data_IF_649156686150
#
_entry.id   IF_649156686150
#
_cell.length_a   1.000
_cell.length_b   1.000
_cell.length_c   1.000
_cell.angle_alpha   90.00
_cell.angle_beta   90.00
_cell.angle_gamma   90.00
#
_symmetry.space_group_name_H-M   'P 1'
#
loop_
_entity.id
_entity.type
_entity.pdbx_description
1 polymer ?
#
# COMPACT_ATOMS: atom_id res chain seq x y z
N UNK A 1 41.09 36.80 27.28
CA UNK A 1 42.29 36.89 26.07
C UNK A 1 42.29 38.00 25.78
N UNK A 2 43.99 38.80 26.22
CA UNK A 2 45.02 39.22 26.32
C UNK A 2 44.98 39.93 24.64
N UNK A 3 44.66 40.90 24.09
CA UNK A 3 45.89 41.94 22.70
C UNK A 3 45.47 43.62 22.70
N UNK A 4 46.31 44.43 23.80
CA UNK A 4 47.72 44.37 23.04
C UNK A 4 47.49 44.94 21.79
N UNK A 5 47.57 46.31 21.37
CA UNK A 5 48.00 46.65 20.02
C UNK A 5 48.42 48.23 20.53
N UNK A 6 49.74 48.70 20.69
CA UNK A 6 50.20 50.14 20.63
C UNK A 6 50.36 50.78 19.52
N UNK A 7 50.15 52.53 19.63
CA UNK A 7 50.34 52.95 18.40
C UNK A 7 50.38 54.00 19.34
N UNK A 8 51.79 54.63 19.46
CA UNK A 8 52.61 56.30 19.84
C UNK A 8 52.40 56.08 18.84
N UNK A 9 52.06 58.17 18.34
CA UNK A 9 52.12 58.98 17.60
C UNK A 9 53.06 60.01 18.50
N UNK A 10 54.45 60.14 18.12
CA UNK A 10 55.18 61.31 18.80
C UNK A 10 54.90 62.71 18.26
N UNK A 11 54.38 63.57 18.70
CA UNK A 11 54.13 64.95 18.57
C UNK A 11 55.97 65.75 18.57
N UNK A 12 56.01 66.01 17.51
CA UNK A 12 57.48 66.53 17.09
C UNK A 12 56.91 68.32 17.33
N UNK A 13 57.22 69.01 18.06
CA UNK A 13 57.58 70.19 18.28
C UNK A 13 58.51 70.70 17.34
N UNK A 14 58.08 71.45 16.55
CA UNK A 14 58.89 72.24 15.90
C UNK A 14 59.14 74.01 16.20
N UNK A 15 60.21 74.14 17.04
CA UNK A 15 60.05 75.48 17.67
C UNK A 15 60.64 76.66 16.67
N UNK A 16 59.95 77.27 16.48
CA UNK A 16 60.24 78.55 15.42
C UNK A 16 61.14 79.45 16.31
N UNK A 17 62.27 79.44 15.98
CA UNK A 17 63.31 80.61 15.82
C UNK A 17 63.37 81.83 14.85
N UNK A 18 62.26 82.85 15.49
CA UNK A 18 62.14 84.42 14.67
C UNK A 18 63.37 84.84 15.05
N UNK A 19 63.95 85.00 13.92
CA UNK A 19 65.88 86.11 13.96
C UNK A 19 65.03 87.47 13.61
N UNK A 20 65.06 88.24 14.45
CA UNK A 20 65.03 89.92 14.49
C UNK A 20 66.52 90.21 12.94
N UNK A 21 65.22 90.68 11.94
CA UNK A 21 65.83 91.60 10.88
C UNK A 21 66.13 92.85 11.67
N UNK A 22 67.49 93.28 11.75
CA UNK A 22 67.84 94.88 12.09
C UNK A 22 68.34 95.07 10.53
N UNK A 23 67.05 96.31 10.46
CA UNK A 23 67.62 97.31 9.11
C UNK A 23 68.54 97.76 9.43
N UNK A 24 69.64 97.72 8.31
CA UNK A 24 70.95 98.17 7.92
C UNK A 24 70.49 99.43 6.96
N UNK A 25 70.60 100.61 7.32
CA UNK A 25 70.63 101.88 6.44
C UNK A 25 71.45 102.10 5.19
N UNK A 26 70.12 101.88 4.28
CA UNK A 26 70.96 101.75 2.46
C UNK A 26 70.92 103.02 2.32
N UNK A 27 70.93 104.10 3.14
CA UNK A 27 71.24 105.39 2.69
C UNK A 27 72.53 105.89 2.47
N UNK A 28 73.42 105.60 3.75
CA UNK A 28 74.76 105.53 4.05
C UNK A 28 75.43 105.91 3.07
N UNK A 29 75.71 104.58 2.09
CA UNK A 29 76.59 104.35 1.07
C UNK A 29 76.40 105.69 0.12
N UNK A 30 75.31 105.29 -0.51
CA UNK A 30 75.20 106.41 -1.70
C UNK A 30 75.34 107.69 -1.67
N UNK A 31 75.56 108.22 -0.51
CA UNK A 31 75.81 109.67 -0.26
C UNK A 31 77.03 110.09 0.11
N UNK A 32 77.53 108.64 0.71
CA UNK A 32 78.89 108.89 1.20
C UNK A 32 80.21 109.00 -0.59
N UNK A 33 79.54 108.18 -1.45
CA UNK A 33 80.03 108.28 -2.93
C UNK A 33 79.72 109.36 -3.93
N UNK A 34 78.82 110.25 -3.34
CA UNK A 34 78.43 111.57 -4.22
C UNK A 34 79.85 112.27 -3.26
N UNK A 35 79.54 112.51 -2.32
CA UNK A 35 80.10 112.95 -1.61
C UNK A 35 82.00 112.88 -1.99
N UNK A 36 82.40 111.81 -2.39
CA UNK A 36 83.82 111.60 -2.47
C UNK A 36 84.21 112.36 -3.95
N UNK A 37 83.04 111.95 -4.98
CA UNK A 37 82.77 112.47 -6.17
C UNK A 37 82.79 113.93 -6.00
N UNK A 38 82.37 114.98 -5.18
CA UNK A 38 82.32 116.39 -5.31
C UNK A 38 83.24 116.83 -4.89
N UNK A 39 84.75 116.27 -3.96
CA UNK A 39 85.56 117.16 -3.23
C UNK A 39 86.91 116.91 -4.90
N UNK A 40 86.47 117.22 -6.21
CA UNK A 40 87.57 117.19 -7.01
C UNK A 40 87.05 118.25 -8.14
N UNK A 41 86.97 119.66 -7.27
CA UNK A 41 86.76 120.80 -8.01
C UNK A 41 88.45 122.00 -7.98
N UNK A 42 88.98 121.63 -6.94
CA UNK A 42 90.13 122.45 -6.73
C UNK A 42 91.86 121.70 -6.17
N UNK A 43 92.53 121.55 -7.33
CA UNK A 43 94.15 121.41 -6.93
C UNK A 43 94.51 120.17 -6.50
N UNK A 44 95.75 119.20 -7.77
CA UNK A 44 97.14 118.46 -7.45
C UNK A 44 96.33 117.34 -8.21
N UNK A 45 96.86 116.91 -9.72
CA UNK A 45 96.62 115.87 -10.38
C UNK A 45 97.89 114.62 -9.96
N UNK A 46 97.33 113.23 -10.06
CA UNK A 46 97.74 111.95 -10.75
C UNK A 46 97.88 111.03 -9.40
N UNK A 47 98.60 111.30 -8.35
CA UNK A 47 98.83 110.19 -7.70
C UNK A 47 97.54 109.83 -6.33
N UNK A 48 96.88 110.82 -6.16
CA UNK A 48 95.13 110.59 -5.55
C UNK A 48 94.53 109.94 -6.41
N UNK A 49 94.34 110.18 -8.00
CA UNK A 49 93.09 109.78 -8.64
C UNK A 49 93.21 108.38 -9.20
N UNK A 50 94.45 107.39 -8.91
CA UNK A 50 94.63 106.00 -8.81
C UNK A 50 94.15 105.38 -7.62
N UNK A 51 94.65 105.74 -6.56
CA UNK A 51 93.87 105.70 -4.93
C UNK A 51 92.19 105.60 -5.11
N UNK A 52 91.76 106.86 -5.76
CA UNK A 52 90.15 107.08 -5.56
C UNK A 52 89.62 105.87 -6.86
N UNK A 53 90.45 105.77 -7.72
CA UNK A 53 89.88 105.03 -8.77
C UNK A 53 89.97 102.96 -8.41
N UNK A 54 91.26 103.16 -7.45
CA UNK A 54 90.65 101.61 -6.72
C UNK A 54 89.52 101.39 -5.99
N UNK A 55 89.36 102.56 -4.95
CA UNK A 55 88.62 102.27 -4.03
C UNK A 55 87.67 102.50 -4.42
N UNK A 56 86.97 103.08 -5.37
CA UNK A 56 85.75 103.47 -6.42
C UNK A 56 85.99 102.11 -7.08
N UNK A 57 86.51 101.00 -7.76
CA UNK A 57 86.61 99.39 -8.12
C UNK A 57 86.18 98.79 -7.11
N UNK A 58 86.38 99.09 -5.79
CA UNK A 58 86.42 98.35 -5.02
C UNK A 58 85.07 98.16 -4.43
N UNK A 59 84.59 99.25 -4.03
CA UNK A 59 83.05 99.60 -3.99
C UNK A 59 82.07 98.78 -4.71
N UNK A 60 82.47 99.34 -6.77
CA UNK A 60 81.70 98.67 -7.68
C UNK A 60 81.99 97.24 -7.16
N UNK A 61 82.84 96.79 -7.11
CA UNK A 61 82.93 95.03 -6.53
C UNK A 61 82.04 94.39 -5.33
N UNK A 62 82.37 95.49 -4.06
CA UNK A 62 81.26 94.92 -3.48
C UNK A 62 79.90 95.21 -3.30
N UNK A 63 79.82 96.16 -4.09
CA UNK A 63 78.15 96.50 -5.09
C UNK A 63 77.56 95.10 -5.86
N UNK A 64 78.60 95.00 -6.82
CA UNK A 64 78.11 93.57 -7.27
C UNK A 64 77.88 92.76 -6.38
N UNK A 65 79.07 92.13 -5.54
CA UNK A 65 78.91 91.31 -4.09
C UNK A 65 77.70 90.97 -3.97
N UNK A 66 77.73 92.08 -3.54
CA UNK A 66 75.95 92.30 -2.43
C UNK A 66 74.53 92.34 -3.16
N UNK A 67 74.84 92.46 -4.56
CA UNK A 67 73.73 92.58 -5.85
C UNK A 67 74.06 90.47 -6.18
N UNK A 68 74.83 90.11 -5.81
CA UNK A 68 74.71 88.73 -6.75
C UNK A 68 74.48 87.31 -5.33
N UNK A 69 74.97 88.23 -3.65
CA UNK A 69 74.59 88.07 -2.19
C UNK A 69 73.14 87.44 -2.34
N UNK A 70 72.64 88.98 -2.53
CA UNK A 70 71.04 88.99 -2.94
C UNK A 70 70.39 87.97 -3.51
N UNK A 71 70.92 87.99 -4.86
CA UNK A 71 70.18 86.99 -5.56
C UNK A 71 70.11 86.12 -5.43
N UNK A 72 71.04 85.21 -4.77
CA UNK A 72 71.62 84.00 -4.25
C UNK A 72 70.44 83.66 -3.11
N UNK A 73 70.76 84.69 -1.78
CA UNK A 73 69.56 84.31 -1.04
C UNK A 73 67.83 84.48 -1.50
N UNK A 74 67.68 85.69 -1.93
CA UNK A 74 66.09 85.37 -2.90
C UNK A 74 65.88 84.15 -3.58
N UNK A 75 66.94 83.54 -4.16
CA UNK A 75 66.22 82.09 -5.43
C UNK A 75 66.31 80.99 -4.15
N UNK A 76 67.12 80.88 -3.16
CA UNK A 76 67.47 80.01 -2.28
C UNK A 76 66.03 80.14 -1.63
N UNK A 77 65.22 81.51 -1.19
CA UNK A 77 64.37 81.74 -0.24
C UNK A 77 63.27 81.07 -1.45
N UNK A 78 63.03 81.32 -2.21
CA UNK A 78 62.28 81.27 -3.64
C UNK A 78 61.94 79.43 -3.28
N UNK A 79 63.29 78.78 -3.85
CA UNK A 79 63.52 77.05 -3.32
C UNK A 79 62.76 76.65 -2.07
N UNK A 80 62.88 77.44 -1.17
CA UNK A 80 62.39 76.54 0.33
C UNK A 80 61.03 77.07 0.47
N UNK A 81 60.76 78.02 -0.14
CA UNK A 81 59.23 78.44 -0.09
C UNK A 81 58.74 77.30 -1.10
N UNK A 82 59.06 77.42 -2.20
CA UNK A 82 58.14 76.13 -3.00
C UNK A 82 58.58 74.71 -2.66
N UNK A 83 59.24 74.59 -2.14
CA UNK A 83 59.33 72.77 -1.36
C UNK A 83 58.51 72.84 -0.41
N UNK A 84 58.33 74.08 0.40
CA UNK A 84 57.57 73.85 1.39
C UNK A 84 56.47 73.74 1.22
N UNK A 85 55.94 74.76 0.23
CA UNK A 85 54.18 74.71 -0.60
C UNK A 85 54.10 73.37 -0.81
N UNK A 86 54.86 72.65 -1.99
CA UNK A 86 55.17 71.37 -2.51
C UNK A 86 54.66 70.14 -1.16
N UNK A 87 55.46 70.34 -0.08
CA UNK A 87 55.27 69.48 0.46
C UNK A 87 53.78 69.28 1.23
N UNK A 88 53.61 70.69 2.08
CA UNK A 88 51.86 70.94 2.41
C UNK A 88 50.95 70.67 1.48
N UNK A 89 51.49 71.19 -0.22
CA UNK A 89 49.97 70.26 -1.04
C UNK A 89 50.14 68.61 -1.23
N UNK A 90 51.00 67.97 -1.06
CA UNK A 90 51.26 66.53 -1.25
C UNK A 90 50.54 66.07 -0.08
N UNK A 91 51.19 66.73 1.20
CA UNK A 91 50.32 66.11 2.38
C UNK A 91 48.61 66.06 2.37
N UNK A 92 48.30 67.47 1.74
CA UNK A 92 47.05 67.74 2.20
C UNK A 92 46.14 66.27 1.19
N UNK A 93 46.80 66.49 -0.16
CA UNK A 93 46.17 65.33 -1.34
C UNK A 93 46.26 64.45 -0.80
N UNK A 94 47.43 63.84 0.34
CA UNK A 94 47.28 62.02 1.04
C UNK A 94 45.98 62.21 1.74
N UNK A 95 46.44 63.20 2.09
CA UNK A 95 45.06 63.30 3.12
C UNK A 95 43.74 63.10 3.23
N UNK A 96 43.13 64.11 2.06
CA UNK A 96 42.34 63.65 1.26
C UNK A 96 41.77 62.58 0.62
N UNK A 97 42.67 61.81 0.02
CA UNK A 97 42.68 60.34 -0.66
C UNK A 97 42.69 59.56 0.01
N UNK A 98 43.30 59.62 1.33
CA UNK A 98 42.62 58.83 2.45
C UNK A 98 41.34 58.60 2.87
N UNK A 99 41.25 60.56 3.13
CA UNK A 99 39.94 60.48 4.07
C UNK A 99 38.80 59.93 2.68
N UNK A 100 38.42 60.03 1.31
CA UNK A 100 37.99 59.66 0.35
C UNK A 100 38.04 57.77 0.77
N UNK A 101 39.15 57.16 1.07
CA UNK A 101 39.03 55.72 0.68
C UNK A 101 38.34 55.45 1.84
N UNK A 102 38.72 55.81 2.61
CA UNK A 102 38.14 55.58 4.24
C UNK A 102 36.40 55.48 4.32
N UNK A 103 35.90 56.93 3.86
CA UNK A 103 34.44 57.72 3.30
C UNK A 103 33.95 56.26 3.00
N UNK A 104 34.28 55.95 0.84
CA UNK A 104 33.99 54.52 0.29
C UNK A 104 33.95 53.40 0.79
N UNK A 105 35.09 53.36 1.80
CA UNK A 105 35.19 51.85 2.12
C UNK A 105 34.02 51.50 3.37
N UNK A 106 34.26 52.84 4.36
CA UNK A 106 32.38 52.95 5.04
C UNK A 106 31.10 52.92 4.47
N UNK A 107 30.98 53.04 3.54
CA UNK A 107 29.38 53.06 2.73
C UNK A 107 29.76 51.72 2.10
N UNK A 108 30.89 51.40 1.75
CA UNK A 108 30.58 50.17 0.77
C UNK A 108 30.33 48.88 2.35
N UNK A 109 30.96 48.95 2.71
CA UNK A 109 30.05 47.98 4.90
C UNK A 109 29.04 48.17 5.01
N UNK A 110 28.53 49.70 5.33
CA UNK A 110 27.30 49.77 5.37
C UNK A 110 26.21 49.15 4.15
N UNK A 111 26.37 49.23 2.66
CA UNK A 111 25.35 48.11 1.82
C UNK A 111 25.67 46.92 2.24
N UNK A 112 26.80 46.82 2.61
CA UNK A 112 27.34 44.72 2.75
C UNK A 112 26.37 44.36 4.19
N UNK A 113 26.66 45.20 4.86
CA UNK A 113 25.43 44.83 6.34
C UNK A 113 23.96 44.50 6.08
N UNK A 114 23.75 46.02 5.17
CA UNK A 114 22.23 46.09 4.69
C UNK A 114 21.70 44.99 3.90
N UNK A 115 22.24 44.26 2.91
CA UNK A 115 21.98 43.53 2.04
C UNK A 115 22.21 42.19 2.85
N UNK A 116 22.98 41.95 3.97
CA UNK A 116 23.13 40.65 4.98
C UNK A 116 21.72 40.85 5.28
N UNK A 117 21.39 41.86 6.40
CA UNK A 117 19.96 42.18 6.91
C UNK A 117 19.03 41.59 6.31
N UNK A 118 18.26 42.24 5.51
CA UNK A 118 17.53 42.19 4.22
C UNK A 118 17.79 40.12 3.82
N UNK A 119 18.64 40.14 3.60
CA UNK A 119 18.93 38.52 3.40
C UNK A 119 18.40 37.59 4.49
N UNK A 120 18.76 38.17 5.25
CA UNK A 120 18.54 37.04 6.89
C UNK A 120 16.97 37.26 7.28
N UNK A 121 16.01 38.29 7.01
CA UNK A 121 14.86 38.72 7.37
C UNK A 121 14.02 38.06 5.94
N UNK A 122 14.38 37.57 4.76
CA UNK A 122 14.01 36.72 4.20
C UNK A 122 14.13 35.02 4.38
N UNK A 123 15.50 34.48 5.15
CA UNK A 123 15.82 33.49 5.10
C UNK A 123 14.78 33.17 6.91
N UNK A 124 14.34 34.42 7.37
CA UNK A 124 13.52 34.08 8.53
C UNK A 124 12.32 33.92 8.13
N UNK A 125 11.32 34.93 7.48
CA UNK A 125 10.32 34.83 6.73
C UNK A 125 9.99 33.18 6.13
N UNK A 126 11.60 32.99 5.33
CA UNK A 126 10.90 31.37 4.35
C UNK A 126 10.70 30.71 5.41
N UNK A 127 11.51 30.66 6.61
CA UNK A 127 11.56 29.81 7.60
C UNK A 127 10.59 29.68 8.42
N UNK A 128 9.36 30.25 8.24
CA UNK A 128 8.72 31.10 9.19
C UNK A 128 7.24 30.02 8.12
N UNK A 129 7.52 30.19 7.05
CA UNK A 129 6.15 29.94 6.00
C UNK A 129 6.50 27.90 6.04
N UNK A 130 7.30 28.17 5.53
CA UNK A 130 7.93 26.43 5.38
C UNK A 130 7.34 25.65 6.79
N UNK A 131 7.67 26.30 8.27
CA UNK A 131 6.87 25.73 9.19
C UNK A 131 5.36 25.68 9.74
N UNK A 132 5.07 26.98 8.81
CA UNK A 132 3.72 27.02 9.26
C UNK A 132 2.75 26.00 7.72
N UNK A 133 3.63 25.57 6.88
CA UNK A 133 2.95 24.67 5.68
C UNK A 133 3.40 23.24 6.49
N UNK A 134 4.32 23.38 7.15
CA UNK A 134 4.64 21.73 7.79
C UNK A 134 3.29 21.45 8.67
N UNK A 135 3.30 22.58 9.22
CA UNK A 135 2.21 22.43 10.84
C UNK A 135 0.62 22.21 9.96
N UNK A 136 0.10 23.12 8.97
CA UNK A 136 -0.91 22.80 8.03
C UNK A 136 -1.11 21.20 7.80
N UNK A 137 0.38 20.58 6.63
CA UNK A 137 -0.17 19.11 6.31
C UNK A 137 -0.32 18.45 7.79
N UNK A 138 0.66 18.43 8.23
CA UNK A 138 0.37 17.68 9.93
C UNK A 138 -0.61 17.36 10.18
N UNK A 139 -1.51 18.80 10.28
CA UNK A 139 -3.11 18.93 10.79
C UNK A 139 -4.28 18.03 9.96
N UNK A 140 -3.81 18.38 9.14
CA UNK A 140 -4.39 17.22 7.45
C UNK A 140 -4.52 16.30 7.86
N UNK A 141 -2.97 15.62 7.57
CA UNK A 141 -2.97 14.03 8.04
C UNK A 141 -3.25 13.24 9.36
N UNK A 142 -3.46 14.47 10.75
CA UNK A 142 -3.89 13.91 11.58
C UNK A 142 -5.57 13.59 11.71
N UNK A 143 -5.93 14.62 10.56
CA UNK A 143 -7.31 14.71 10.46
C UNK A 143 -8.08 13.36 9.59
N UNK A 144 -6.79 12.85 8.43
CA UNK A 144 -7.36 12.25 7.47
C UNK A 144 -7.00 10.63 8.37
N UNK A 145 -5.97 10.28 8.75
CA UNK A 145 -5.72 9.06 9.93
C UNK A 145 -7.22 9.04 10.72
N UNK A 146 -7.70 9.71 11.36
CA UNK A 146 -8.97 9.90 12.39
C UNK A 146 -10.03 9.30 11.60
N UNK A 147 -10.36 9.92 10.45
CA UNK A 147 -11.41 9.71 9.51
C UNK A 147 -11.18 8.06 8.88
N UNK A 148 -9.50 7.92 8.44
CA UNK A 148 -9.54 6.56 8.03
C UNK A 148 -9.93 5.59 9.33
N UNK A 149 -9.41 5.64 10.12
CA UNK A 149 -9.42 4.81 12.00
C UNK A 149 -10.55 4.78 12.22
N UNK A 150 -12.00 5.82 12.28
CA UNK A 150 -13.50 5.34 11.99
C UNK A 150 -14.04 4.88 11.18
N UNK A 151 -13.24 4.69 9.05
CA UNK A 151 -14.04 3.96 8.68
C UNK A 151 -13.76 2.44 8.35
N UNK A 152 -12.39 2.31 8.37
CA UNK A 152 -11.52 1.26 9.65
C UNK A 152 -12.67 0.22 10.75
N UNK A 153 -12.85 0.93 12.05
CA UNK A 153 -14.23 0.77 13.00
C UNK A 153 -15.15 0.15 12.52
N UNK A 154 -15.71 1.07 11.52
CA UNK A 154 -16.96 0.55 11.01
C UNK A 154 -17.06 -0.66 10.29
N UNK A 155 -16.08 -0.93 9.63
CA UNK A 155 -15.77 -2.01 8.86
C UNK A 155 -15.66 -3.14 9.78
N UNK A 156 -14.97 -3.55 10.97
CA UNK A 156 -14.34 -4.04 11.26
C UNK A 156 -16.06 -4.61 12.17
N UNK A 157 -16.80 -3.48 12.88
CA UNK A 157 -18.48 -3.56 13.39
C UNK A 157 -18.80 -4.34 12.65
N UNK A 158 -18.96 -4.30 11.31
CA UNK A 158 -20.17 -4.79 10.18
C UNK A 158 -19.98 -5.97 10.29
N UNK A 159 -17.94 -6.43 9.98
CA UNK A 159 -17.74 -7.93 9.59
C UNK A 159 -18.11 -8.89 11.00
N UNK A 160 -18.16 -8.18 12.40
CA UNK A 160 -18.49 -8.83 13.55
C UNK A 160 -19.99 -9.17 13.35
N UNK A 161 -20.30 -7.98 13.12
CA UNK A 161 -22.01 -8.08 13.56
C UNK A 161 -22.90 -9.49 12.07
N UNK A 162 -22.00 -9.04 10.69
CA UNK A 162 -22.13 -10.42 9.76
C UNK A 162 -21.79 -11.77 10.53
N UNK A 163 -21.07 -11.50 11.20
CA UNK A 163 -20.42 -12.99 11.54
C UNK A 163 -21.28 -13.23 12.24
N UNK A 164 -21.64 -12.73 13.91
CA UNK A 164 -23.04 -13.19 14.58
C UNK A 164 -24.44 -13.53 14.52
N UNK A 165 -24.63 -13.09 12.71
CA UNK A 165 -25.59 -13.01 11.97
C UNK A 165 -25.83 -14.45 11.70
N UNK A 166 -24.33 -15.11 10.71
CA UNK A 166 -24.30 -15.97 10.52
C UNK A 166 -24.31 -16.84 11.19
N UNK A 167 -23.70 -17.10 12.47
CA UNK A 167 -23.27 -17.83 13.70
C UNK A 167 -25.35 -18.27 13.91
N UNK A 168 -26.06 -16.91 14.35
CA UNK A 168 -27.05 -17.37 14.41
C UNK A 168 -28.04 -18.06 13.76
N UNK A 169 -27.92 -17.86 12.83
CA UNK A 169 -28.86 -17.91 11.51
C UNK A 169 -28.40 -19.74 11.38
N UNK A 170 -26.82 -19.92 11.45
CA UNK A 170 -27.02 -21.68 11.64
C UNK A 170 -26.97 -22.30 12.87
N UNK A 171 -27.16 -21.57 14.01
CA UNK A 171 -27.92 -22.36 14.86
C UNK A 171 -29.11 -22.66 14.68
N UNK A 172 -29.98 -21.72 14.61
CA UNK A 172 -31.48 -21.43 14.13
C UNK A 172 -31.78 -22.81 12.95
N UNK A 173 -31.22 -22.77 12.79
CA UNK A 173 -30.96 -24.01 11.20
C UNK A 173 -30.72 -25.04 11.59
N UNK A 174 -30.03 -25.55 12.73
CA UNK A 174 -29.40 -26.96 13.37
C UNK A 174 -30.31 -27.09 14.25
N UNK A 175 -30.75 -26.25 14.75
CA UNK A 175 -31.83 -26.03 16.00
C UNK A 175 -33.01 -27.09 14.99
N UNK A 176 -33.87 -26.43 14.13
CA UNK A 176 -34.56 -26.37 13.13
C UNK A 176 -34.98 -28.37 12.59
N UNK A 177 -33.07 -28.71 12.54
CA UNK A 177 -33.27 -29.69 11.50
C UNK A 177 -33.55 -30.59 12.93
N UNK A 178 -32.49 -30.78 14.02
CA UNK A 178 -32.76 -31.22 15.31
C UNK A 178 -34.00 -31.75 15.22
N UNK A 179 -34.93 -30.42 15.45
CA UNK A 179 -36.36 -30.93 15.90
C UNK A 179 -37.36 -31.54 14.67
N UNK A 180 -36.70 -31.37 13.33
CA UNK A 180 -37.42 -32.26 12.47
C UNK A 180 -36.75 -33.85 12.19
N UNK A 181 -35.79 -33.88 12.53
CA UNK A 181 -35.12 -35.15 13.09
C UNK A 181 -35.91 -35.57 14.06
N UNK A 182 -35.85 -35.34 15.63
CA UNK A 182 -36.72 -35.87 16.74
C UNK A 182 -37.83 -36.31 16.92
N UNK A 183 -38.85 -35.03 15.40
CA UNK A 183 -39.87 -35.82 15.39
C UNK A 183 -39.98 -36.53 14.08
N UNK A 184 -39.63 -36.87 13.16
CA UNK A 184 -39.52 -38.03 12.51
C UNK A 184 -39.00 -39.12 13.06
N UNK A 185 -37.76 -39.28 13.85
CA UNK A 185 -38.12 -40.48 14.92
C UNK A 185 -38.55 -40.84 15.88
N UNK A 186 -39.39 -40.00 16.64
CA UNK A 186 -40.71 -40.11 16.77
C UNK A 186 -41.75 -40.43 16.64
N UNK A 187 -41.83 -40.12 15.33
CA UNK A 187 -42.84 -40.79 14.41
C UNK A 187 -42.87 -41.97 13.78
N UNK A 188 -41.51 -42.14 13.67
CA UNK A 188 -41.20 -43.61 13.45
C UNK A 188 -40.83 -44.72 14.43
N UNK A 189 -40.81 -44.38 15.70
CA UNK A 189 -40.83 -45.07 16.52
C UNK A 189 -42.31 -45.16 17.63
N UNK A 190 -43.02 -44.83 17.34
CA UNK A 190 -44.64 -44.51 17.20
C UNK A 190 -45.53 -45.60 16.15
N UNK A 191 -44.70 -45.56 14.52
CA UNK A 191 -45.11 -46.68 13.86
C UNK A 191 -43.99 -48.00 14.30
N UNK A 192 -43.36 -47.70 14.43
CA UNK A 192 -42.44 -49.15 15.38
C UNK A 192 -43.41 -49.98 16.37
N UNK A 193 -43.85 -48.47 17.30
CA UNK A 193 -44.81 -49.45 18.52
C UNK A 193 -46.05 -49.90 17.67
N UNK A 194 -46.52 -49.32 16.72
CA UNK A 194 -48.12 -49.50 16.10
C UNK A 194 -47.59 -51.14 15.51
N UNK A 195 -46.47 -50.83 14.48
CA UNK A 195 -45.88 -52.43 13.50
C UNK A 195 -45.64 -53.35 14.93
N UNK A 196 -44.97 -53.00 15.93
CA UNK A 196 -44.88 -54.18 17.08
C UNK A 196 -46.08 -54.69 17.68
N UNK A 197 -47.22 -53.45 17.64
CA UNK A 197 -48.69 -54.19 18.17
C UNK A 197 -49.15 -54.78 17.04
N UNK A 198 -48.96 -54.41 15.88
CA UNK A 198 -49.99 -55.02 15.33
C UNK A 198 -49.50 -56.56 14.76
N UNK A 199 -48.15 -56.37 14.66
CA UNK A 199 -46.96 -57.83 14.54
C UNK A 199 -47.18 -58.48 15.84
N UNK A 200 -47.22 -57.90 16.74
CA UNK A 200 -47.60 -58.86 17.78
C UNK A 200 -48.90 -59.35 17.96
N UNK A 201 -50.31 -58.59 17.36
CA UNK A 201 -51.19 -59.12 17.16
C UNK A 201 -51.49 -60.23 16.17
N UNK A 202 -50.37 -60.15 15.19
CA UNK A 202 -50.27 -60.60 13.75
C UNK A 202 -49.50 -62.17 13.45
N UNK A 203 -48.32 -61.95 14.60
CA UNK A 203 -47.49 -63.43 14.96
C UNK A 203 -48.77 -63.81 15.89
N UNK A 204 -48.91 -63.45 16.67
CA UNK A 204 -50.33 -64.20 17.12
C UNK A 204 -51.17 -64.59 16.24
N UNK A 205 -51.77 -63.73 15.16
CA UNK A 205 -52.84 -64.34 14.20
C UNK A 205 -52.03 -65.50 13.21
N UNK A 206 -50.91 -65.11 13.04
CA UNK A 206 -50.08 -66.25 12.09
C UNK A 206 -49.24 -67.25 12.86
N UNK A 207 -49.27 -66.86 14.21
CA UNK A 207 -48.91 -68.43 14.68
C UNK A 207 -50.24 -69.26 14.67
N UNK A 208 -51.25 -68.30 14.82
CA UNK A 208 -52.82 -69.56 14.13
C UNK A 208 -52.84 -69.52 13.14
N UNK A 209 -52.32 -68.71 11.71
CA UNK A 209 -52.60 -69.08 10.68
C UNK A 209 -51.29 -69.97 9.72
N UNK A 210 -50.28 -69.69 10.90
CA UNK A 210 -48.96 -70.88 10.62
C UNK A 210 -49.11 -72.05 10.88
N UNK A 211 -49.71 -72.40 11.94
CA UNK A 211 -50.30 -73.57 12.57
C UNK A 211 -51.52 -74.28 11.42
N UNK A 212 -52.53 -72.98 10.79
CA UNK A 212 -53.57 -73.33 9.88
C UNK A 212 -52.91 -73.68 8.65
N UNK A 213 -52.30 -73.00 8.14
CA UNK A 213 -50.82 -72.96 6.72
C UNK A 213 -50.13 -74.15 6.91
N UNK A 214 -49.47 -74.50 7.85
CA UNK A 214 -49.17 -75.78 7.77
C UNK A 214 -49.80 -76.85 7.90
N UNK A 215 -51.27 -76.86 8.10
CA UNK A 215 -52.37 -77.96 8.11
C UNK A 215 -53.16 -77.73 6.64
N UNK A 216 -52.78 -76.40 6.26
CA UNK A 216 -53.64 -76.24 4.76
C UNK A 216 -52.63 -76.50 3.54
N UNK A 217 -51.44 -76.45 3.60
CA UNK A 217 -50.00 -76.96 2.79
C UNK A 217 -49.68 -77.95 2.66
N UNK A 218 -49.88 -78.96 4.24
CA UNK A 218 -49.01 -79.75 4.05
C UNK A 218 -50.11 -81.17 4.02
N UNK A 219 -51.47 -80.72 3.56
CA UNK A 219 -52.56 -81.73 3.47
C UNK A 219 -52.29 -81.70 1.55
N UNK A 220 -52.61 -83.11 1.56
CA UNK A 220 -52.69 -83.94 0.24
C UNK A 220 -54.23 -82.85 0.03
N UNK A 221 -53.87 -81.89 -1.53
CA UNK A 221 -55.67 -81.37 -1.69
C UNK A 221 -56.36 -82.20 -2.47
N UNK A 222 -57.76 -82.29 -1.56
CA UNK A 222 -58.65 -82.96 -2.33
C UNK A 222 -58.93 -82.88 -3.44
N UNK A 223 -58.94 -83.95 -4.14
CA UNK A 223 -58.60 -84.01 -5.69
C UNK A 223 -57.46 -84.43 -6.28
N UNK A 224 -56.09 -84.47 -5.90
CA UNK A 224 -54.82 -84.46 -6.50
C UNK A 224 -54.41 -86.36 -6.90
N UNK A 225 -54.42 -86.46 -7.92
CA UNK A 225 -54.14 -87.22 -9.27
C UNK A 225 -52.79 -88.18 -7.95
N UNK A 226 -53.31 -89.89 -7.89
CA UNK A 226 -52.30 -90.47 -7.44
C UNK A 226 -50.65 -90.72 -8.00
N UNK A 227 -49.86 -90.85 -7.09
CA UNK A 227 -48.30 -89.95 -7.71
C UNK A 227 -48.37 -91.07 -8.98
N UNK A 228 -48.78 -92.13 -9.48
CA UNK A 228 -48.96 -92.89 -10.36
C UNK A 228 -48.91 -92.44 -11.82
N UNK A 229 -50.03 -91.15 -11.86
CA UNK A 229 -51.25 -90.54 -12.57
C UNK A 229 -50.44 -89.00 -13.11
N UNK A 230 -49.64 -88.64 -12.34
CA UNK A 230 -49.12 -87.45 -12.30
C UNK A 230 -48.16 -87.24 -13.69
N UNK A 231 -48.77 -85.59 -14.43
CA UNK A 231 -48.69 -85.11 -15.53
C UNK A 231 -47.32 -84.41 -15.44
N UNK A 232 -46.47 -84.09 -16.55
CA UNK A 232 -45.19 -83.14 -16.36
C UNK A 232 -45.95 -81.77 -16.21
N UNK A 233 -45.50 -81.02 -15.46
CA UNK A 233 -45.70 -79.48 -15.18
C UNK A 233 -46.33 -78.51 -16.21
N UNK A 234 -45.17 -79.00 -16.99
CA UNK A 234 -45.38 -78.52 -18.64
C UNK A 234 -47.14 -78.53 -19.43
N UNK A 235 -47.56 -79.71 -19.12
CA UNK A 235 -48.72 -80.23 -19.64
C UNK A 235 -50.12 -80.60 -18.50
N UNK A 236 -49.82 -79.90 -17.76
CA UNK A 236 -50.60 -79.72 -16.72
C UNK A 236 -51.76 -78.79 -16.85
N UNK A 237 -53.23 -78.85 -16.76
CA UNK A 237 -53.94 -77.91 -17.38
C UNK A 237 -54.29 -77.28 -16.11
N UNK A 238 -54.06 -76.02 -16.18
CA UNK A 238 -54.55 -74.73 -15.87
C UNK A 238 -56.06 -73.91 -15.55
N UNK A 239 -56.50 -73.48 -14.75
CA UNK A 239 -57.64 -72.39 -14.63
C UNK A 239 -57.25 -71.69 -13.54
N UNK A 240 -57.08 -70.03 -14.40
CA UNK A 240 -56.53 -69.12 -13.29
C UNK A 240 -57.57 -67.93 -13.92
N UNK A 241 -58.02 -67.94 -12.99
CA UNK A 241 -58.64 -66.29 -12.64
C UNK A 241 -58.20 -65.06 -11.60
N UNK A 242 -56.74 -64.04 -12.04
CA UNK A 242 -57.15 -63.10 -11.14
C UNK A 242 -57.34 -61.56 -11.82
N UNK A 243 -57.21 -60.40 -10.75
CA UNK A 243 -57.62 -59.05 -11.21
C UNK A 243 -56.56 -58.73 -10.00
N UNK A 244 -55.48 -57.78 -10.36
CA UNK A 244 -54.58 -57.02 -10.14
C UNK A 244 -53.77 -57.75 -9.16
N UNK A 245 -53.41 -58.90 -9.87
CA UNK A 245 -52.05 -59.91 -8.28
C UNK A 245 -50.59 -59.27 -8.90
N UNK A 246 -50.07 -59.60 -7.94
CA UNK A 246 -49.01 -59.80 -8.19
C UNK A 246 -47.93 -60.94 -8.98
N UNK A 247 -46.99 -60.89 -10.04
CA UNK A 247 -46.19 -61.46 -10.56
C UNK A 247 -46.41 -62.95 -9.81
N UNK A 248 -45.42 -62.58 -8.73
CA UNK A 248 -45.30 -63.75 -7.53
C UNK A 248 -46.13 -64.38 -7.08
N UNK A 249 -47.32 -63.87 -6.88
CA UNK A 249 -48.68 -64.78 -6.03
C UNK A 249 -49.13 -65.25 -7.55
N UNK A 250 -49.56 -64.37 -8.57
CA UNK A 250 -49.73 -65.22 -9.80
C UNK A 250 -49.14 -66.64 -10.17
N UNK A 251 -48.02 -66.44 -10.24
CA UNK A 251 -47.05 -67.63 -10.80
C UNK A 251 -47.04 -68.66 -9.24
N UNK A 252 -46.89 -68.22 -8.24
CA UNK A 252 -47.57 -69.39 -7.40
C UNK A 252 -48.96 -70.13 -7.37
N UNK A 253 -50.11 -69.17 -7.53
CA UNK A 253 -50.50 -69.76 -7.67
C UNK A 253 -51.03 -70.60 -9.18
N UNK A 254 -50.64 -70.46 -10.16
CA UNK A 254 -50.42 -71.34 -11.47
C UNK A 254 -50.13 -72.65 -10.92
N UNK A 255 -48.45 -72.63 -10.31
CA UNK A 255 -47.83 -73.73 -10.09
C UNK A 255 -48.88 -74.94 -9.03
N UNK A 256 -49.26 -74.23 -7.89
CA UNK A 256 -50.53 -74.79 -6.79
C UNK A 256 -51.33 -75.74 -7.63
N UNK A 257 -52.18 -74.95 -8.90
CA UNK A 257 -53.32 -75.74 -9.49
C UNK A 257 -53.07 -76.09 -10.54
N UNK A 258 -51.71 -76.41 -11.04
CA UNK A 258 -51.28 -77.62 -11.74
C UNK A 258 -50.38 -78.72 -10.96
N UNK A 259 -50.69 -78.07 -9.37
CA UNK A 259 -50.31 -79.59 -8.58
C UNK A 259 -50.84 -80.29 -8.30
N UNK A 260 -52.32 -80.64 -8.79
CA UNK A 260 -53.54 -81.35 -8.47
C UNK A 260 -53.29 -82.09 -9.54
N UNK A 261 -52.59 -81.88 -10.59
CA UNK A 261 -52.24 -82.98 -11.71
C UNK A 261 -50.89 -83.31 -11.99
N UNK A 262 -49.86 -82.51 -11.53
CA UNK A 262 -48.34 -82.75 -11.75
C UNK A 262 -47.69 -83.14 -10.38
N UNK A 263 -48.21 -83.19 -9.37
CA UNK A 263 -48.02 -83.34 -8.39
C UNK A 263 -47.32 -82.07 -7.14
N UNK A 264 -47.04 -82.14 -5.73
CA UNK A 264 -46.30 -80.38 -5.62
C UNK A 264 -45.05 -79.97 -6.12
N UNK A 265 -44.94 -78.66 -6.38
CA UNK A 265 -43.76 -78.27 -6.76
C UNK A 265 -43.10 -76.90 -6.17
N UNK A 266 -41.77 -76.62 -6.31
CA UNK A 266 -41.45 -75.30 -5.50
C UNK A 266 -41.28 -74.39 -6.10
N UNK A 267 -41.55 -73.50 -5.82
CA UNK A 267 -40.86 -72.36 -7.08
C UNK A 267 -39.97 -71.91 -6.28
N UNK A 268 -38.80 -70.99 -7.49
CA UNK A 268 -37.47 -70.44 -6.73
C UNK A 268 -37.71 -68.98 -7.95
N UNK A 269 -37.14 -67.98 -7.45
CA UNK A 269 -36.94 -66.65 -8.42
C UNK A 269 -35.24 -66.72 -8.36
N UNK A 270 -34.99 -66.23 -9.00
CA UNK A 270 -33.06 -66.03 -9.73
C UNK A 270 -33.10 -65.09 -10.66
N UNK A 271 -33.59 -63.92 -10.08
CA UNK A 271 -33.41 -62.31 -10.49
C UNK A 271 -32.52 -61.48 -10.13
N UNK A 272 -31.98 -61.21 -11.32
CA UNK A 272 -30.79 -59.29 -10.71
C UNK A 272 -31.73 -58.56 -9.60
N UNK A 273 -30.88 -57.96 -8.95
CA UNK A 273 -31.59 -57.12 -8.00
C UNK A 273 -32.21 -55.81 -8.79
N UNK A 274 -31.91 -55.60 -9.81
CA UNK A 274 -32.96 -54.58 -10.58
C UNK A 274 -34.02 -54.92 -11.13
N UNK A 275 -34.15 -56.05 -11.43
CA UNK A 275 -35.41 -57.22 -12.07
C UNK A 275 -36.53 -57.41 -11.21
N UNK A 276 -35.80 -57.42 -9.92
CA UNK A 276 -36.60 -57.79 -8.89
C UNK A 276 -38.02 -56.65 -8.58
N UNK A 277 -38.11 -56.25 -9.01
CA UNK A 277 -39.25 -54.78 -9.33
C UNK A 277 -40.59 -55.70 -10.68
N UNK A 278 -40.15 -56.99 -11.04
CA UNK A 278 -40.63 -57.66 -11.75
C UNK A 278 -41.87 -58.64 -10.80
N UNK A 279 -41.61 -58.69 -9.96
CA UNK A 279 -42.05 -59.84 -8.64
C UNK A 279 -43.51 -58.74 -8.53
N UNK A 280 -43.71 -57.80 -8.36
CA UNK A 280 -44.09 -56.60 -7.91
C UNK A 280 -45.84 -56.10 -9.24
N UNK A 281 -45.01 -56.52 -10.43
CA UNK A 281 -46.00 -56.56 -11.42
C UNK A 281 -47.20 -56.84 -11.24
N UNK A 282 -47.96 -56.32 -11.56
CA UNK A 282 -49.38 -56.27 -11.07
C UNK A 282 -50.25 -56.77 -12.70
N UNK A 283 -51.17 -58.30 -12.25
CA UNK A 283 -51.54 -59.02 -13.98
C UNK A 283 -53.16 -58.73 -13.66
N UNK A 284 -53.99 -59.06 -14.78
CA UNK A 284 -55.25 -58.78 -14.38
C UNK A 284 -55.41 -59.98 -15.74
N UNK A 285 -55.73 -61.58 -15.48
CA UNK A 285 -55.78 -62.01 -16.36
C UNK A 285 -57.07 -63.34 -16.13
N UNK A 286 -57.94 -63.89 -17.13
CA UNK A 286 -58.39 -64.87 -17.20
C UNK A 286 -57.95 -65.81 -18.16
N UNK A 287 -57.85 -66.90 -17.56
CA UNK A 287 -57.25 -67.98 -18.83
C UNK A 287 -56.85 -69.57 -18.29
N UNK A 288 -57.71 -70.45 -19.31
CA UNK A 288 -57.94 -71.62 -19.26
C UNK A 288 -56.79 -72.16 -20.24
N UNK A 289 -55.90 -73.00 -19.76
CA UNK A 289 -54.82 -73.54 -20.52
C UNK A 289 -53.98 -74.50 -20.37
N UNK A 290 -52.96 -74.62 -20.51
CA UNK A 290 -51.58 -75.32 -20.32
C UNK A 290 -50.63 -74.62 -19.51
N UNK A 291 -50.29 -75.69 -19.04
CA UNK A 291 -49.01 -74.75 -17.61
C UNK A 291 -47.84 -73.91 -18.87
N UNK A 292 -47.60 -74.39 -19.83
CA UNK A 292 -46.62 -74.34 -20.55
C UNK A 292 -46.75 -73.59 -21.76
N UNK A 293 -48.24 -73.44 -22.04
CA UNK A 293 -48.42 -72.01 -22.71
C UNK A 293 -48.94 -71.13 -22.06
N UNK A 294 -49.50 -71.06 -20.89
CA UNK A 294 -49.27 -70.24 -19.99
C UNK A 294 -47.87 -69.24 -19.54
N UNK A 295 -46.88 -70.05 -18.86
CA UNK A 295 -45.43 -69.29 -19.22
C UNK A 295 -45.43 -68.93 -20.40
N UNK A 296 -45.30 -69.13 -21.31
CA UNK A 296 -44.90 -69.04 -22.52
C UNK A 296 -45.77 -67.58 -22.68
N UNK A 297 -47.24 -67.42 -22.55
CA UNK A 297 -48.09 -66.16 -22.86
C UNK A 297 -47.16 -65.08 -21.72
N UNK A 298 -47.49 -65.31 -20.88
CA UNK A 298 -46.35 -64.34 -19.44
C UNK A 298 -45.09 -64.08 -19.58
N UNK A 299 -44.39 -64.94 -20.07
CA UNK A 299 -42.85 -64.52 -20.76
C UNK A 299 -43.26 -63.57 -21.87
N UNK A 300 -44.03 -63.86 -22.81
CA UNK A 300 -43.94 -62.74 -24.28
C UNK A 300 -44.46 -61.82 -23.60
N UNK A 301 -45.68 -61.88 -22.56
CA UNK A 301 -45.87 -60.25 -21.73
C UNK A 301 -44.96 -59.69 -21.26
N UNK A 302 -43.81 -60.23 -20.42
CA UNK A 302 -42.88 -59.41 -19.99
C UNK A 302 -41.93 -58.61 -20.42
N UNK A 303 -41.82 -59.45 -21.48
CA UNK A 303 -40.64 -58.96 -22.56
C UNK A 303 -41.69 -57.99 -23.46
N UNK A 304 -42.20 -57.87 -23.54
CA UNK A 304 -42.63 -57.29 -24.37
C UNK A 304 -43.18 -55.62 -23.37
N UNK A 305 -43.89 -55.77 -22.44
CA UNK A 305 -44.08 -54.39 -21.56
C UNK A 305 -42.69 -54.02 -20.53
N UNK A 306 -41.91 -54.72 -19.77
CA UNK A 306 -40.93 -54.42 -19.11
C UNK A 306 -39.44 -54.63 -19.96
N UNK A 307 -39.39 -55.20 -20.97
CA UNK A 307 -38.36 -55.44 -22.08
C UNK A 307 -37.17 -56.97 -20.92
N UNK A 308 -37.51 -57.35 -20.59
CA UNK A 308 -36.92 -58.26 -19.37
C UNK A 308 -36.59 -59.64 -20.16
N UNK A 309 -36.02 -60.81 -20.74
CA UNK A 309 -36.17 -61.74 -20.62
C UNK A 309 -36.25 -62.66 -20.25
N UNK A 310 -37.02 -63.45 -19.48
CA UNK A 310 -37.34 -64.30 -18.61
C UNK A 310 -36.99 -65.83 -19.23
N UNK A 311 -36.34 -66.56 -18.17
CA UNK A 311 -36.02 -68.23 -19.01
C UNK A 311 -37.24 -68.80 -16.99
N UNK A 312 -37.74 -69.98 -17.78
CA UNK A 312 -38.27 -70.80 -17.02
C UNK A 312 -37.56 -72.33 -17.06
N UNK A 313 -37.26 -72.68 -15.48
CA UNK A 313 -36.38 -74.32 -15.96
C UNK A 313 -37.00 -75.07 -15.31
N UNK A 314 -37.15 -75.91 -15.30
CA UNK A 314 -38.27 -77.47 -14.75
C UNK A 314 -37.08 -78.07 -13.91
N UNK A 315 -36.54 -78.59 -13.43
CA UNK A 315 -35.95 -79.61 -12.61
C UNK A 315 -37.14 -80.20 -12.35
N UNK A 316 -36.99 -81.52 -12.85
CA UNK A 316 -38.09 -82.66 -12.83
C UNK A 316 -37.95 -83.32 -11.77
N UNK A 317 -36.66 -83.59 -11.48
CA UNK A 317 -36.19 -84.19 -10.28
C UNK A 317 -36.51 -84.36 -8.57
N UNK A 318 -35.94 -82.81 -8.83
CA UNK A 318 -35.99 -82.05 -7.42
C UNK A 318 -37.82 -81.31 -7.04
N UNK A 319 -38.76 -81.67 -8.60
CA UNK A 319 -39.47 -80.72 -8.59
C UNK A 319 -40.11 -79.28 -8.22
N UNK A 320 -38.77 -78.65 -8.60
CA UNK A 320 -38.46 -77.18 -8.74
C UNK A 320 -38.44 -76.49 -10.05
N UNK A 321 -39.27 -75.48 -10.42
CA UNK A 321 -39.83 -74.61 -11.09
C UNK A 321 -38.57 -73.33 -10.77
N UNK A 322 -37.25 -73.12 -10.97
CA UNK A 322 -36.68 -71.91 -11.59
C UNK A 322 -37.14 -71.16 -12.50
N UNK A 323 -37.60 -69.76 -12.49
CA UNK A 323 -37.53 -68.33 -12.77
C UNK A 323 -36.11 -67.90 -12.41
N UNK A 324 -35.61 -67.49 -13.47
CA UNK A 324 -34.62 -66.39 -13.95
C UNK A 324 -34.59 -65.10 -14.82
N UNK A 325 -33.62 -64.32 -15.00
CA UNK A 325 -33.75 -63.28 -15.97
C UNK A 325 -32.06 -63.89 -16.86
N UNK A 326 -31.87 -62.93 -17.88
CA UNK A 326 -30.57 -62.93 -18.66
C UNK A 326 -29.59 -62.22 -18.19
#
# INVERSE_FOLDING_TARGET
>A
MKNQILLALSIFMVTSCASKTTEVDQNSYKTKSKIAMQRVKDTKPLAKQDLVSREAMQYAMLDKMNVREDRQRREFNRINEKQRRDFVKTQDENREQFLQAHKDNTEHLSSMVEQITESTDAFVEMGKETQDKINLETKAMSSENADFKRKFRMIAAKIDDNTQMQSRYFKEMKTSYENKLAFEEARLAREREKENTIRGVVENMYEDQNKALTQYYSAEQEGMLPASKWVSLEDAPITVHVENEKFEDLMLRAVNNAAVHSGPWNLKWKLKKENEILLYTKFSLDVETNFGEFVSNVKKYIINYNGVKLYFRVFKEKRVLIVSDS
#
